data_IF_641330899222
#
_entry.id   IF_641330899222
#
_cell.length_a   1.000
_cell.length_b   1.000
_cell.length_c   1.000
_cell.angle_alpha   90.00
_cell.angle_beta   90.00
_cell.angle_gamma   90.00
#
_symmetry.space_group_name_H-M   'P 1'
#
loop_
_entity.id
_entity.type
_entity.pdbx_description
1 polymer ?
#
# COMPACT_ATOMS: atom_id res chain seq x y z
N UNK A 1 6.83 5.63 -49.94
CA UNK A 1 7.15 5.21 -48.83
C UNK A 1 5.43 4.37 -49.07
N UNK A 2 5.22 3.25 -49.50
CA UNK A 2 4.01 2.44 -49.58
C UNK A 2 3.13 1.97 -48.42
N UNK A 3 1.78 2.84 -48.17
CA UNK A 3 1.32 2.51 -47.09
C UNK A 3 0.37 0.81 -47.41
N UNK A 4 0.84 0.21 -46.74
CA UNK A 4 0.09 -1.18 -46.54
C UNK A 4 -0.86 -1.40 -45.49
N UNK A 5 -2.04 -1.44 -45.94
CA UNK A 5 -2.98 -1.63 -45.03
C UNK A 5 -3.72 -3.70 -44.74
N UNK A 6 -3.64 -4.23 -43.79
CA UNK A 6 -3.69 -5.12 -44.12
C UNK A 6 -5.30 -5.49 -43.55
N UNK A 7 -6.00 -6.01 -44.77
CA UNK A 7 -7.68 -6.40 -44.28
C UNK A 7 -7.72 -7.84 -43.57
N UNK A 8 -8.36 -7.62 -42.73
CA UNK A 8 -8.89 -9.32 -42.28
C UNK A 8 -8.11 -8.78 -40.54
N UNK A 9 -6.76 -8.18 -40.52
CA UNK A 9 -6.26 -8.10 -39.63
C UNK A 9 -7.06 -7.11 -38.43
N UNK A 10 -7.09 -7.65 -36.75
CA UNK A 10 -7.97 -6.65 -35.75
C UNK A 10 -5.95 -6.80 -34.83
N UNK A 11 -5.03 -5.91 -35.09
CA UNK A 11 -4.15 -5.79 -34.15
C UNK A 11 -4.87 -5.87 -32.90
N UNK A 12 -4.94 -6.21 -31.95
CA UNK A 12 -5.40 -5.89 -30.58
C UNK A 12 -4.08 -4.94 -30.39
N UNK A 13 -3.84 -4.31 -29.79
CA UNK A 13 -2.71 -3.32 -29.14
C UNK A 13 -3.35 -3.21 -28.06
N UNK A 14 -3.28 -4.44 -27.00
CA UNK A 14 -4.02 -4.29 -25.96
C UNK A 14 -2.79 -4.57 -24.81
N UNK A 15 -3.16 -2.96 -24.67
CA UNK A 15 -2.20 -2.56 -23.51
C UNK A 15 -2.69 -2.77 -21.89
N UNK A 16 -2.29 -3.99 -21.39
CA UNK A 16 -2.39 -4.82 -20.17
C UNK A 16 -1.31 -4.30 -19.68
N UNK A 17 -1.68 -3.52 -18.74
CA UNK A 17 -1.07 -2.80 -17.50
C UNK A 17 -0.62 -4.04 -16.55
N UNK A 18 0.79 -4.54 -15.75
CA UNK A 18 1.20 -5.38 -14.81
C UNK A 18 2.32 -5.02 -13.96
N UNK A 19 2.16 -5.15 -12.90
CA UNK A 19 3.11 -4.56 -11.58
C UNK A 19 3.26 -6.03 -11.23
N UNK A 20 4.41 -6.14 -10.51
CA UNK A 20 5.11 -7.23 -9.80
C UNK A 20 6.27 -6.73 -8.74
N UNK A 21 5.65 -7.22 -7.53
CA UNK A 21 6.58 -7.03 -6.42
C UNK A 21 6.80 -7.95 -5.56
N UNK A 22 8.04 -8.44 -5.49
CA UNK A 22 8.26 -9.28 -4.48
C UNK A 22 9.24 -8.81 -3.23
N UNK A 23 8.74 -9.49 -2.27
CA UNK A 23 9.52 -9.19 -0.99
C UNK A 23 9.33 -10.45 0.24
N UNK A 24 9.67 -9.98 1.07
CA UNK A 24 9.39 -11.13 2.46
C UNK A 24 8.14 -11.34 3.18
N UNK A 25 7.78 -12.49 3.50
CA UNK A 25 6.43 -12.47 4.14
C UNK A 25 6.57 -11.39 5.49
N UNK A 26 7.65 -11.46 6.29
CA UNK A 26 7.87 -10.31 7.37
C UNK A 26 7.89 -8.84 6.83
N UNK A 27 8.56 -8.41 6.03
CA UNK A 27 7.96 -7.32 5.04
C UNK A 27 6.64 -6.44 5.21
N UNK A 28 5.93 -7.83 4.07
CA UNK A 28 4.66 -7.84 3.76
C UNK A 28 3.25 -7.47 4.96
N UNK A 29 3.71 -8.41 6.28
CA UNK A 29 2.77 -8.26 7.14
C UNK A 29 3.42 -6.72 8.36
N UNK A 30 4.59 -6.62 8.05
CA UNK A 30 4.91 -5.32 8.69
C UNK A 30 3.89 -4.05 7.95
N UNK A 31 4.18 -4.13 6.64
CA UNK A 31 3.39 -3.11 5.97
C UNK A 31 2.07 -3.43 5.89
N UNK A 32 1.24 -4.74 6.05
CA UNK A 32 -0.50 -4.70 6.31
C UNK A 32 -0.51 -4.32 8.03
N UNK A 33 0.17 -4.15 9.05
CA UNK A 33 0.43 -3.45 10.26
C UNK A 33 0.35 -2.06 10.23
N UNK A 34 1.04 -1.46 9.10
CA UNK A 34 1.22 -0.12 8.89
C UNK A 34 2.50 0.51 9.44
N UNK A 35 3.49 -0.59 9.84
CA UNK A 35 4.78 -0.01 10.26
C UNK A 35 5.61 0.20 9.24
N UNK A 36 5.51 0.25 7.72
CA UNK A 36 6.20 0.78 6.91
C UNK A 36 4.92 0.97 6.15
N UNK A 37 5.20 1.91 4.41
CA UNK A 37 4.46 1.87 3.46
C UNK A 37 5.41 1.59 2.38
N UNK A 38 4.03 1.48 1.00
CA UNK A 38 4.86 1.04 -0.13
C UNK A 38 4.95 2.34 -0.74
N UNK A 39 5.89 2.32 -1.28
CA UNK A 39 6.30 3.17 -2.60
C UNK A 39 6.41 2.81 -3.79
N UNK A 40 5.33 2.80 -4.66
CA UNK A 40 5.40 2.31 -6.11
C UNK A 40 6.70 3.40 -7.19
N UNK A 41 6.82 4.24 -6.43
CA UNK A 41 7.84 4.81 -7.62
C UNK A 41 9.08 5.57 -6.74
N UNK A 42 9.06 4.90 -5.55
CA UNK A 42 10.30 5.36 -4.79
C UNK A 42 11.94 4.26 -5.39
N UNK A 43 12.75 4.80 -4.90
CA UNK A 43 13.86 3.67 -4.73
C UNK A 43 14.00 2.43 -3.88
N UNK A 44 13.32 2.87 -3.13
CA UNK A 44 12.67 1.80 -2.27
C UNK A 44 11.34 1.35 -2.25
N UNK A 45 10.86 0.18 -1.79
CA UNK A 45 9.89 -0.46 -2.37
C UNK A 45 9.09 0.12 -0.69
N UNK A 46 9.76 -0.20 0.34
CA UNK A 46 8.82 0.03 1.70
C UNK A 46 9.91 1.12 2.27
N UNK A 47 8.88 2.31 3.03
CA UNK A 47 9.36 3.16 3.91
C UNK A 47 9.18 3.43 5.00
N UNK A 48 9.89 3.90 6.01
CA UNK A 48 9.23 3.06 7.34
C UNK A 48 8.27 4.60 7.76
N UNK A 49 7.04 4.23 8.37
CA UNK A 49 5.93 5.01 8.65
C UNK A 49 6.30 5.36 9.84
N UNK A 50 7.74 5.45 10.67
CA UNK A 50 7.90 5.71 12.27
C UNK A 50 8.62 6.87 12.48
N UNK A 51 8.34 8.00 11.23
CA UNK A 51 9.08 9.00 11.50
C UNK A 51 8.40 10.25 12.74
N UNK A 52 7.15 9.85 12.89
CA UNK A 52 6.43 10.39 13.94
C UNK A 52 7.11 10.67 15.55
N UNK A 53 7.32 12.01 15.65
CA UNK A 53 7.72 12.50 17.30
C UNK A 53 6.46 12.30 18.35
N UNK A 54 6.86 12.08 19.42
CA UNK A 54 6.34 11.95 20.44
C UNK A 54 4.74 12.83 20.69
N UNK A 55 5.30 14.34 19.74
CA UNK A 55 4.41 14.95 19.94
C UNK A 55 3.09 14.64 19.24
N UNK A 56 3.47 14.32 17.80
CA UNK A 56 2.71 14.27 16.87
C UNK A 56 1.77 12.40 16.84
N UNK A 57 2.13 11.99 17.52
CA UNK A 57 1.51 10.86 18.21
C UNK A 57 0.60 11.22 18.93
N UNK A 58 0.90 12.61 20.18
CA UNK A 58 -0.13 12.76 20.63
C UNK A 58 -1.38 13.74 20.07
N UNK A 59 -0.79 14.13 19.22
CA UNK A 59 -1.75 14.58 18.17
C UNK A 59 -2.59 13.98 16.87
N UNK A 60 -2.20 12.86 16.77
CA UNK A 60 -2.79 11.43 16.19
C UNK A 60 -4.07 10.72 17.39
N UNK A 61 -3.09 11.05 18.70
CA UNK A 61 -4.25 10.46 19.39
C UNK A 61 -5.61 11.52 19.96
N UNK A 62 -5.08 12.92 20.23
CA UNK A 62 -6.29 13.85 20.22
C UNK A 62 -7.17 14.40 19.20
N UNK A 63 -6.01 13.76 17.93
CA UNK A 63 -7.20 14.09 16.24
C UNK A 63 -8.12 12.91 16.48
N UNK A 64 -8.13 11.60 16.58
CA UNK A 64 -8.66 10.58 16.69
C UNK A 64 -9.70 10.39 17.39
N UNK A 65 -9.48 10.80 19.12
CA UNK A 65 -10.53 11.13 20.25
C UNK A 65 -11.97 12.34 19.68
N UNK A 66 -10.97 13.18 19.10
CA UNK A 66 -12.23 14.59 18.17
C UNK A 66 -13.08 14.05 17.30
N UNK A 67 -12.36 12.87 16.23
CA UNK A 67 -13.10 12.50 15.02
C UNK A 67 -13.85 11.40 15.40
N UNK A 68 -14.27 10.73 16.31
CA UNK A 68 -13.98 9.67 16.53
C UNK A 68 -16.03 9.60 17.28
N UNK A 69 -16.66 8.56 16.23
CA UNK A 69 -17.68 8.52 16.30
C UNK A 69 -18.81 7.86 18.02
N UNK A 70 -19.83 7.74 18.51
CA UNK A 70 -20.49 7.16 19.56
C UNK A 70 -20.14 5.74 19.54
N UNK A 71 -20.09 4.81 18.52
CA UNK A 71 -19.89 3.38 18.03
C UNK A 71 -17.88 3.24 18.02
N UNK A 72 -17.22 4.13 18.21
CA UNK A 72 -15.78 3.38 18.26
C UNK A 72 -15.34 3.67 19.42
N UNK A 73 -14.31 2.46 19.39
CA UNK A 73 -13.15 2.44 21.07
C UNK A 73 -12.87 3.95 21.18
N UNK A 74 -12.74 3.70 22.29
CA UNK A 74 -12.10 5.30 23.09
C UNK A 74 -10.62 4.72 22.75
N UNK A 75 -9.59 5.96 22.06
CA UNK A 75 -8.17 5.83 21.59
C UNK A 75 -7.36 4.93 22.99
N UNK A 76 -7.73 5.07 23.98
CA UNK A 76 -6.80 4.11 25.15
C UNK A 76 -7.36 2.26 24.99
N UNK A 77 -8.42 1.98 24.40
CA UNK A 77 -8.76 0.51 24.18
C UNK A 77 -8.42 0.37 22.57
N UNK A 78 -7.59 1.11 21.82
CA UNK A 78 -7.52 0.45 20.90
C UNK A 78 -6.04 -0.56 20.59
N UNK A 79 -5.76 -1.78 20.05
CA UNK A 79 -4.99 -2.65 19.73
C UNK A 79 -3.82 -1.62 19.34
N UNK A 80 -2.76 -1.89 19.60
CA UNK A 80 -1.28 -1.21 19.27
C UNK A 80 -1.45 -1.11 17.70
N UNK A 81 -1.76 -2.04 16.86
CA UNK A 81 -1.52 -2.67 15.48
C UNK A 81 -2.65 -1.41 14.89
N UNK A 82 -3.92 -1.20 15.57
CA UNK A 82 -4.71 -0.34 15.55
C UNK A 82 -4.22 1.42 15.73
N UNK A 83 -3.60 1.80 16.75
CA UNK A 83 -3.01 2.95 16.80
C UNK A 83 -2.11 2.97 15.58
N UNK A 84 -1.13 2.16 15.09
CA UNK A 84 -0.12 2.06 14.25
C UNK A 84 -0.39 3.02 12.84
N UNK A 85 -1.97 1.59 12.29
CA UNK A 85 -2.64 2.23 11.84
C UNK A 85 -2.68 3.91 11.69
N UNK A 86 -3.67 4.05 12.29
CA UNK A 86 -3.69 5.72 12.79
C UNK A 86 -2.85 6.44 12.68
N UNK A 87 -1.68 6.07 13.08
CA UNK A 87 -0.91 6.79 13.25
C UNK A 87 0.05 7.44 12.02
N UNK A 88 -0.19 5.98 11.18
CA UNK A 88 0.49 6.76 9.62
C UNK A 88 -0.66 7.21 8.87
N UNK A 89 -1.79 7.20 9.40
CA UNK A 89 -3.16 7.83 8.27
C UNK A 89 -2.65 9.67 8.76
N UNK A 90 -2.37 9.53 10.27
CA UNK A 90 -2.31 10.97 10.45
C UNK A 90 -1.30 11.35 10.03
N UNK A 91 -0.06 10.86 9.53
CA UNK A 91 1.76 11.41 9.01
C UNK A 91 1.03 11.36 7.83
N UNK A 92 0.36 10.90 6.81
CA UNK A 92 -0.46 11.38 5.51
C UNK A 92 -1.03 12.83 5.21
N UNK A 93 -2.00 12.46 5.94
CA UNK A 93 -2.78 13.69 6.43
C UNK A 93 -2.21 15.11 7.03
N UNK A 94 -0.92 15.21 6.91
CA UNK A 94 -0.34 16.28 7.98
C UNK A 94 0.77 16.54 7.17
N UNK A 95 1.38 15.58 5.86
CA UNK A 95 2.65 15.80 4.88
C UNK A 95 3.66 15.80 5.59
N UNK A 96 3.54 14.58 6.52
CA UNK A 96 4.89 14.28 7.63
C UNK A 96 5.53 13.00 6.63
N UNK A 97 4.76 12.35 5.67
CA UNK A 97 5.66 11.11 4.96
C UNK A 97 5.28 11.51 3.88
N UNK A 98 5.91 11.09 2.53
CA UNK A 98 5.25 11.60 1.29
C UNK A 98 3.89 11.07 0.74
N UNK A 99 3.48 11.58 0.18
CA UNK A 99 2.17 11.52 -0.57
C UNK A 99 1.94 10.15 -1.45
N UNK A 100 3.08 10.27 -2.00
CA UNK A 100 3.17 8.90 -3.21
C UNK A 100 2.99 7.35 -1.68
N UNK A 101 3.57 7.27 -0.91
CA UNK A 101 3.51 6.26 -0.09
C UNK A 101 2.19 5.68 0.08
N UNK A 102 1.61 4.38 -0.01
CA UNK A 102 0.43 3.95 0.91
C UNK A 102 0.69 2.87 1.32
N UNK A 103 -0.20 2.80 2.33
CA UNK A 103 -1.01 1.91 2.92
C UNK A 103 -1.18 0.60 2.48
N UNK A 104 -1.26 -0.08 3.05
CA UNK A 104 -1.81 -1.94 2.41
C UNK A 104 -3.32 -1.55 1.97
N UNK A 105 -4.22 -1.15 2.78
CA UNK A 105 -5.55 -0.73 2.03
C UNK A 105 -5.75 0.32 1.38
N UNK A 106 -4.77 0.69 1.19
CA UNK A 106 -4.68 1.87 0.07
C UNK A 106 -4.57 1.82 -1.17
N UNK A 107 -3.44 0.90 -1.19
CA UNK A 107 -2.86 0.27 -2.09
C UNK A 107 -4.07 -1.00 -2.72
N UNK A 108 -4.68 -1.69 -1.99
CA UNK A 108 -5.67 -2.88 -2.46
C UNK A 108 -6.93 -2.46 -2.58
N UNK A 109 -7.31 -0.98 -2.39
CA UNK A 109 -8.77 -0.99 -2.92
C UNK A 109 -9.04 0.79 -3.73
N UNK A 110 -7.82 1.53 -3.70
CA UNK A 110 -7.70 2.74 -4.08
C UNK A 110 -7.57 2.93 -5.76
N UNK A 111 -6.98 1.60 -6.54
CA UNK A 111 -6.86 1.46 -7.97
C UNK A 111 -7.82 0.78 -8.88
N UNK A 112 -7.94 1.23 -9.97
CA UNK A 112 -8.60 0.60 -11.39
C UNK A 112 -8.37 -0.51 -11.83
N UNK A 113 -7.22 -1.23 -11.35
CA UNK A 113 -6.76 -2.12 -11.59
C UNK A 113 -6.96 -3.00 -10.43
N UNK A 114 -6.76 -4.34 -11.27
CA UNK A 114 -7.14 -5.65 -10.17
C UNK A 114 -6.21 -5.88 -9.44
N UNK A 115 -5.56 -6.33 -8.20
CA UNK A 115 -4.97 -6.58 -7.38
C UNK A 115 -4.39 -8.32 -7.30
N UNK A 116 -3.27 -8.29 -7.03
CA UNK A 116 -3.00 -10.22 -6.75
C UNK A 116 -2.06 -10.04 -5.33
N UNK A 117 -2.33 -10.77 -4.79
CA UNK A 117 -0.97 -11.44 -4.02
C UNK A 117 -0.56 -13.02 -3.56
N UNK A 118 0.33 -13.31 -4.35
CA UNK A 118 0.86 -14.65 -4.24
C UNK A 118 1.71 -14.88 -2.89
N UNK A 119 1.65 -16.33 -2.66
CA UNK A 119 2.78 -16.92 -1.13
C UNK A 119 3.53 -17.94 -2.09
N UNK A 120 4.74 -17.62 -2.08
CA UNK A 120 5.75 -19.18 -2.08
C UNK A 120 6.45 -19.24 -1.17
N UNK A 121 6.80 -20.60 -0.61
CA UNK A 121 8.13 -20.98 -0.01
C UNK A 121 9.18 -21.51 -0.52
N UNK A 122 10.14 -20.89 -0.49
CA UNK A 122 11.36 -21.19 -1.25
C UNK A 122 11.77 -22.78 -1.08
N UNK A 123 12.51 -23.77 -1.39
CA UNK A 123 13.47 -25.21 -1.62
C UNK A 123 13.82 -24.95 0.04
N UNK A 124 14.57 -23.58 0.57
CA UNK A 124 15.74 -23.46 1.38
C UNK A 124 14.84 -23.10 2.99
N UNK A 125 13.43 -22.98 2.48
CA UNK A 125 12.40 -22.30 3.48
C UNK A 125 11.97 -20.73 3.40
N UNK A 126 12.40 -19.89 2.67
CA UNK A 126 12.29 -18.65 2.20
C UNK A 126 10.76 -18.17 1.90
N UNK A 127 9.92 -17.71 2.77
CA UNK A 127 8.60 -17.40 2.83
C UNK A 127 8.75 -15.98 1.57
N UNK A 128 8.02 -16.12 0.81
CA UNK A 128 8.08 -14.87 -0.52
C UNK A 128 6.56 -14.07 -0.81
N UNK A 129 6.44 -13.07 -0.77
CA UNK A 129 5.35 -12.77 -1.34
C UNK A 129 5.46 -11.83 -2.61
N UNK A 130 4.53 -12.22 -3.09
CA UNK A 130 4.42 -11.44 -4.72
C UNK A 130 3.08 -11.13 -5.15
N UNK A 131 2.66 -9.66 -5.11
CA UNK A 131 1.79 -8.99 -4.93
C UNK A 131 2.14 -7.93 -6.18
N UNK A 132 0.58 -7.18 -6.97
CA UNK A 132 0.90 -6.39 -7.67
C UNK A 132 -0.37 -5.60 -8.15
N UNK A 133 -0.53 -5.23 -9.20
CA UNK A 133 -1.68 -4.67 -9.95
C UNK A 133 -1.45 -5.20 -11.57
N UNK A 134 -2.67 -5.43 -12.25
CA UNK A 134 -2.80 -6.21 -13.34
C UNK A 134 -4.38 -5.10 -13.92
N UNK A 135 -4.33 -5.72 -15.06
CA UNK A 135 -5.58 -5.09 -16.06
C UNK A 135 -5.20 -3.86 -17.27
N UNK A 136 -6.44 -3.31 -17.50
CA UNK A 136 -6.72 -2.57 -18.61
C UNK A 136 -6.61 -0.99 -18.50
N UNK A 137 -5.58 -0.61 -18.91
CA UNK A 137 -5.71 1.06 -18.29
C UNK A 137 -5.56 2.01 -19.85
#
# INVERSE_FOLDING_TARGET
MKRQIRRGVFETNSSSTHSLVMCSEEEFEAWKRGEVLFQKWGSENFVSANKLSDYDKKKASEDYDDNKDDFQKDWKDLSDEAKQKYYTKYAKEHDIIDEDAKTYEQYMNEGYLETFIQRYTSKNGDKIVAFGEYGYC
#
